data_IF_911490429203
#
_entry.id   IF_911490429203
#
_cell.length_a   1.000
_cell.length_b   1.000
_cell.length_c   1.000
_cell.angle_alpha   90.00
_cell.angle_beta   90.00
_cell.angle_gamma   90.00
#
_symmetry.space_group_name_H-M   'P 1'
#
loop_
_entity.id
_entity.type
_entity.pdbx_description
1 polymer ?
#
# COMPACT_ATOMS: atom_id res chain seq x y z
N UNK A 1 19.08 -10.49 -34.42
CA UNK A 1 17.94 -9.97 -33.96
C UNK A 1 17.59 -10.07 -32.72
N UNK A 2 18.71 -10.94 -31.94
CA UNK A 2 18.37 -11.52 -30.35
C UNK A 2 18.58 -10.93 -29.34
N UNK A 3 19.09 -9.60 -29.36
CA UNK A 3 19.07 -9.43 -28.16
C UNK A 3 18.54 -7.98 -27.32
N UNK A 4 17.55 -7.37 -28.56
CA UNK A 4 16.71 -6.14 -28.48
C UNK A 4 15.06 -7.14 -27.77
N UNK A 5 15.06 -8.15 -28.02
CA UNK A 5 14.48 -8.90 -27.23
C UNK A 5 14.58 -9.54 -25.75
N UNK A 6 15.58 -9.66 -25.27
CA UNK A 6 15.92 -9.59 -24.14
C UNK A 6 16.03 -8.72 -23.03
N UNK A 7 16.23 -7.64 -23.82
CA UNK A 7 16.39 -6.16 -23.50
C UNK A 7 14.78 -5.81 -22.76
N UNK A 8 14.08 -6.02 -23.49
CA UNK A 8 12.55 -5.21 -23.58
C UNK A 8 11.86 -6.09 -22.42
N UNK A 9 12.38 -7.58 -22.31
CA UNK A 9 11.41 -8.71 -21.33
C UNK A 9 12.44 -8.08 -19.66
N UNK A 10 13.34 -7.88 -19.94
CA UNK A 10 14.15 -7.31 -18.75
C UNK A 10 13.56 -6.19 -17.98
N UNK A 11 13.18 -4.66 -19.06
CA UNK A 11 12.41 -3.75 -18.59
C UNK A 11 11.60 -3.85 -18.23
N UNK A 12 10.35 -4.91 -18.63
CA UNK A 12 9.47 -5.33 -17.82
C UNK A 12 9.06 -5.88 -17.18
N UNK A 13 10.22 -6.94 -16.61
CA UNK A 13 10.17 -7.51 -15.32
C UNK A 13 10.57 -6.71 -14.22
N UNK A 14 11.51 -5.38 -14.59
CA UNK A 14 12.11 -4.55 -13.26
C UNK A 14 11.12 -3.67 -12.78
N UNK A 15 10.39 -3.49 -14.03
CA UNK A 15 8.72 -2.11 -13.84
C UNK A 15 8.28 -2.96 -12.80
N UNK A 16 7.42 -4.64 -13.61
CA UNK A 16 6.56 -5.08 -12.79
C UNK A 16 6.73 -5.41 -11.31
N UNK A 17 8.23 -5.37 -11.09
CA UNK A 17 8.68 -6.02 -9.75
C UNK A 17 8.40 -4.76 -8.64
N UNK A 18 9.28 -3.60 -9.61
CA UNK A 18 9.26 -2.10 -9.06
C UNK A 18 7.68 -1.96 -8.51
N UNK A 19 6.65 -1.72 -9.34
CA UNK A 19 5.44 -2.05 -8.70
C UNK A 19 4.59 -2.93 -7.77
N UNK A 20 5.09 -3.89 -7.87
CA UNK A 20 4.75 -4.52 -6.68
C UNK A 20 5.40 -4.10 -5.51
N UNK A 21 6.87 -4.28 -5.48
CA UNK A 21 7.49 -3.31 -4.09
C UNK A 21 7.09 -2.44 -3.36
N UNK A 22 6.27 -1.29 -4.55
CA UNK A 22 6.22 -0.26 -4.47
C UNK A 22 4.33 -0.33 -3.89
N UNK A 23 3.52 -1.38 -4.03
CA UNK A 23 2.59 -1.66 -3.49
C UNK A 23 2.61 -2.07 -2.04
N UNK A 24 3.59 -3.08 -1.77
CA UNK A 24 3.72 -3.73 -0.72
C UNK A 24 4.29 -2.66 0.24
N UNK A 25 5.12 -1.85 -0.34
CA UNK A 25 5.57 -0.50 0.73
C UNK A 25 4.17 0.25 1.04
N UNK A 26 3.24 0.70 0.13
CA UNK A 26 2.30 1.28 0.58
C UNK A 26 1.04 0.69 1.26
N UNK A 27 1.39 -1.06 1.40
CA UNK A 27 0.00 -1.82 2.84
C UNK A 27 0.85 -1.91 3.85
N UNK A 28 2.53 -1.73 3.84
CA UNK A 28 3.00 -1.22 5.50
C UNK A 28 2.85 -0.25 5.61
N UNK A 29 3.02 1.09 4.84
CA UNK A 29 2.67 2.17 5.28
C UNK A 29 1.01 2.69 6.21
N UNK A 30 0.24 2.07 5.36
CA UNK A 30 -1.24 1.99 5.39
C UNK A 30 -1.34 1.48 7.19
N UNK A 31 -0.74 0.01 7.31
CA UNK A 31 -1.35 -0.55 8.33
C UNK A 31 -0.29 0.35 9.46
N UNK A 32 0.71 0.73 9.40
CA UNK A 32 1.66 1.84 10.46
C UNK A 32 0.58 3.03 10.68
N UNK A 33 -0.18 3.86 9.53
CA UNK A 33 -0.79 4.76 10.14
C UNK A 33 -2.09 4.11 10.52
N UNK A 34 -2.36 3.22 10.32
CA UNK A 34 -3.64 2.78 10.76
C UNK A 34 -3.67 2.36 12.07
N UNK A 35 -2.27 1.93 12.57
CA UNK A 35 -2.28 1.77 14.35
C UNK A 35 -1.87 2.86 14.89
N UNK A 36 -1.32 4.20 14.20
CA UNK A 36 -0.59 5.26 14.95
C UNK A 36 -1.88 5.96 15.07
N UNK A 37 -3.03 6.02 14.30
CA UNK A 37 -4.34 6.76 14.17
C UNK A 37 -5.34 6.07 15.42
N UNK A 38 -5.21 4.61 15.77
CA UNK A 38 -5.80 3.74 16.73
C UNK A 38 -4.55 4.06 18.52
N UNK A 39 -4.12 4.73 17.88
CA UNK A 39 -3.40 4.86 19.20
C UNK A 39 -3.52 6.10 19.61
N UNK A 40 -4.07 6.77 19.01
CA UNK A 40 -4.09 8.71 19.29
C UNK A 40 -5.63 9.15 19.09
N UNK A 41 -6.76 7.90 18.34
CA UNK A 41 -8.15 8.00 18.61
C UNK A 41 -8.59 8.40 19.96
N UNK A 42 -9.67 9.04 19.98
CA UNK A 42 -10.25 9.47 22.15
C UNK A 42 -11.59 8.55 21.76
N UNK A 43 -11.67 7.77 20.64
CA UNK A 43 -12.76 6.82 20.64
C UNK A 43 -12.62 5.91 19.49
N UNK A 44 -13.88 4.77 19.45
CA UNK A 44 -14.24 3.97 18.72
C UNK A 44 -14.80 4.39 17.06
N UNK A 45 -15.33 5.06 16.98
CA UNK A 45 -16.03 5.98 15.84
C UNK A 45 -15.03 7.23 15.37
N UNK A 46 -14.46 7.98 16.13
CA UNK A 46 -13.07 8.66 15.93
C UNK A 46 -12.57 8.07 15.15
N UNK A 47 -11.99 6.93 15.48
CA UNK A 47 -10.42 6.18 15.08
C UNK A 47 -11.20 5.57 13.95
N UNK A 48 -12.48 5.40 13.32
CA UNK A 48 -13.16 4.92 12.04
C UNK A 48 -13.39 6.53 11.13
N UNK A 49 -13.22 7.89 11.93
CA UNK A 49 -13.76 8.61 10.83
C UNK A 49 -11.74 9.44 10.45
N UNK A 50 -11.16 8.58 11.01
CA UNK A 50 -9.78 9.51 10.53
C UNK A 50 -8.94 8.61 9.47
N UNK A 51 -9.94 7.17 10.05
CA UNK A 51 -9.12 6.56 9.00
C UNK A 51 -9.52 6.13 7.90
N UNK A 52 -10.93 6.41 7.89
CA UNK A 52 -11.90 6.85 6.13
C UNK A 52 -11.32 8.18 5.80
N UNK A 53 -11.26 9.10 6.51
CA UNK A 53 -10.29 10.45 5.70
C UNK A 53 -9.06 10.55 5.65
N UNK A 54 -8.27 9.37 5.63
CA UNK A 54 -6.89 8.98 5.44
C UNK A 54 -7.30 7.49 4.08
N UNK A 55 -8.18 7.10 3.56
CA UNK A 55 -8.54 6.53 2.88
C UNK A 55 -8.38 4.86 3.35
N UNK A 56 -7.87 4.74 4.59
CA UNK A 56 -7.41 3.53 5.40
C UNK A 56 -8.49 3.09 5.72
N UNK A 57 -8.56 1.51 5.54
CA UNK A 57 -10.05 0.92 5.57
C UNK A 57 -9.54 -0.02 7.10
N UNK A 58 -10.81 0.26 7.99
CA UNK A 58 -10.22 -1.13 9.36
C UNK A 58 -10.67 -2.35 8.89
N UNK A 59 -9.50 -3.06 9.27
CA UNK A 59 -9.56 -4.42 9.22
C UNK A 59 -11.12 -5.32 9.77
N UNK A 60 -11.93 -5.68 9.27
CA UNK A 60 -13.45 -5.50 9.47
C UNK A 60 -14.33 -5.12 9.01
N UNK A 61 -14.28 -3.90 8.14
CA UNK A 61 -15.83 -3.67 7.22
C UNK A 61 -15.36 -4.09 5.95
N UNK A 62 -16.96 -5.06 5.77
CA UNK A 62 -17.41 -5.46 4.69
C UNK A 62 -18.21 -4.68 4.34
#
# INVERSE_FOLDING_TARGET
MSALRGHTNRVTGEWADSQNAQRDSFEAQDRQAARVVAAQSADADDCRELLAMLGLKVPGQV
#
